data_IF_686595000978
#
_entry.id   IF_686595000978
#
_cell.length_a   1.000
_cell.length_b   1.000
_cell.length_c   1.000
_cell.angle_alpha   90.00
_cell.angle_beta   90.00
_cell.angle_gamma   90.00
#
_symmetry.space_group_name_H-M   'P 1'
#
loop_
_entity.id
_entity.type
_entity.pdbx_description
1 polymer ?
#
# COMPACT_ATOMS: atom_id res chain seq x y z
N UNK A 1 1.67 -32.01 6.69
CA UNK A 1 1.54 -32.10 5.51
C UNK A 1 1.63 -30.70 5.10
N UNK A 2 2.64 -31.01 3.98
CA UNK A 2 3.39 -29.74 2.74
C UNK A 2 2.35 -29.33 2.02
N UNK A 3 1.51 -28.26 2.30
CA UNK A 3 0.71 -28.36 0.76
C UNK A 3 1.52 -28.19 -0.39
N UNK A 4 1.20 -28.68 -1.51
CA UNK A 4 1.58 -28.44 -3.04
C UNK A 4 1.48 -26.96 -3.52
N UNK A 5 2.45 -26.21 -3.76
CA UNK A 5 2.11 -25.42 -4.68
C UNK A 5 0.50 -24.72 -5.60
N UNK A 6 0.48 -26.14 -6.23
CA UNK A 6 -0.63 -26.20 -6.76
C UNK A 6 -2.38 -25.73 -7.00
N UNK A 7 -2.49 -26.00 -5.54
CA UNK A 7 -3.87 -24.83 -5.30
C UNK A 7 -3.55 -23.46 -4.61
N UNK A 8 -2.74 -22.58 -5.63
CA UNK A 8 -3.46 -21.22 -5.47
C UNK A 8 -4.47 -21.10 -5.98
N UNK A 9 -5.72 -20.66 -5.33
CA UNK A 9 -7.06 -21.30 -5.63
C UNK A 9 -7.71 -20.48 -7.50
N UNK A 10 -8.94 -20.95 -7.57
CA UNK A 10 -9.71 -20.80 -8.95
C UNK A 10 -9.00 -19.51 -9.19
N UNK A 11 -8.11 -19.28 -10.21
CA UNK A 11 -7.98 -17.95 -11.16
C UNK A 11 -9.15 -18.27 -12.18
N UNK A 12 -9.83 -16.70 -12.70
CA UNK A 12 -10.53 -16.84 -13.50
C UNK A 12 -9.68 -17.33 -15.06
N UNK A 13 -10.76 -18.28 -15.47
CA UNK A 13 -10.80 -18.68 -17.34
C UNK A 13 -10.58 -17.47 -18.43
N UNK A 14 -9.33 -17.39 -18.76
CA UNK A 14 -9.29 -17.03 -20.15
C UNK A 14 -9.23 -15.65 -19.86
N UNK A 15 -9.53 -14.16 -20.79
CA UNK A 15 -9.58 -12.61 -21.10
C UNK A 15 -10.59 -12.23 -20.10
N UNK A 16 -10.44 -11.39 -19.58
CA UNK A 16 -11.60 -10.43 -19.18
C UNK A 16 -12.89 -10.45 -19.99
N UNK A 17 -13.52 -10.78 -19.26
CA UNK A 17 -15.21 -10.71 -20.14
C UNK A 17 -16.16 -9.41 -19.94
N UNK A 18 -15.71 -8.83 -19.15
CA UNK A 18 -16.59 -7.08 -18.92
C UNK A 18 -15.86 -6.39 -19.13
N UNK A 19 -16.38 -4.99 -19.39
CA UNK A 19 -16.09 -4.13 -19.08
C UNK A 19 -16.77 -2.92 -17.90
N UNK A 20 -15.85 -2.54 -17.14
CA UNK A 20 -16.41 -1.12 -15.89
C UNK A 20 -16.66 -0.33 -16.46
N UNK A 21 -17.54 0.84 -16.10
CA UNK A 21 -17.79 2.11 -16.65
C UNK A 21 -16.90 2.90 -15.14
N UNK A 22 -16.20 3.19 -15.54
CA UNK A 22 -15.34 3.93 -14.29
C UNK A 22 -15.54 5.16 -13.61
N UNK A 23 -16.00 6.07 -14.25
CA UNK A 23 -17.09 7.46 -13.72
C UNK A 23 -17.92 6.79 -12.84
N UNK A 24 -19.07 5.58 -13.32
CA UNK A 24 -19.64 5.44 -11.89
C UNK A 24 -19.07 4.84 -10.97
N UNK A 25 -18.17 3.60 -11.45
CA UNK A 25 -17.22 3.04 -9.96
C UNK A 25 -16.00 3.72 -8.94
N UNK A 26 -15.18 4.27 -9.94
CA UNK A 26 -14.37 5.13 -9.33
C UNK A 26 -14.67 6.49 -8.59
N UNK A 27 -15.27 7.01 -9.46
CA UNK A 27 -15.90 8.61 -9.54
C UNK A 27 -15.11 9.52 -10.67
N UNK A 28 -14.14 8.75 -11.40
CA UNK A 28 -13.25 9.38 -12.25
C UNK A 28 -13.91 9.21 -13.44
N UNK A 29 -13.48 10.45 -14.59
CA UNK A 29 -13.88 11.01 -15.70
C UNK A 29 -12.56 10.31 -16.55
N UNK A 30 -13.40 9.49 -17.51
CA UNK A 30 -12.15 8.85 -18.68
C UNK A 30 -12.89 8.30 -19.80
N UNK A 31 -12.72 8.42 -20.73
CA UNK A 31 -13.03 7.77 -21.72
C UNK A 31 -12.49 5.86 -22.10
N UNK A 32 -11.65 5.48 -21.48
CA UNK A 32 -10.83 4.33 -20.94
C UNK A 32 -11.78 3.08 -20.89
N UNK A 33 -11.79 2.22 -21.68
CA UNK A 33 -12.60 1.23 -21.76
C UNK A 33 -11.56 0.25 -20.45
N UNK A 34 -12.04 0.28 -19.44
CA UNK A 34 -11.35 -0.57 -18.40
C UNK A 34 -12.16 -2.05 -18.18
N UNK A 35 -11.48 -3.29 -18.59
CA UNK A 35 -11.36 -4.60 -18.69
C UNK A 35 -11.75 -5.17 -17.22
N UNK A 36 -12.56 -5.95 -17.25
CA UNK A 36 -12.91 -6.51 -15.69
C UNK A 36 -13.26 -8.32 -16.15
N UNK A 37 -13.25 -8.62 -14.79
CA UNK A 37 -13.95 -10.21 -14.77
C UNK A 37 -15.42 -9.95 -14.47
N UNK A 38 -16.19 -10.55 -14.69
CA UNK A 38 -17.98 -10.99 -14.42
C UNK A 38 -17.69 -11.48 -13.00
N UNK A 39 -16.85 -12.97 -12.58
CA UNK A 39 -16.77 -13.24 -11.58
C UNK A 39 -15.72 -13.34 -10.63
N UNK A 40 -16.12 -13.28 -9.43
CA UNK A 40 -15.32 -13.07 -7.92
C UNK A 40 -14.24 -14.29 -8.09
N UNK A 41 -13.30 -13.99 -7.31
CA UNK A 41 -11.88 -15.51 -7.25
C UNK A 41 -11.99 -14.88 -5.87
N UNK A 42 -10.81 -16.18 -5.47
CA UNK A 42 -10.11 -16.33 -4.16
C UNK A 42 -9.65 -15.53 -3.83
N UNK A 43 -8.62 -15.00 -5.05
CA UNK A 43 -7.71 -14.17 -5.16
C UNK A 43 -8.05 -12.36 -5.46
N UNK A 44 -9.31 -12.57 -5.61
CA UNK A 44 -9.62 -10.91 -5.81
C UNK A 44 -9.63 -10.07 -4.25
N UNK A 45 -9.13 -8.88 -3.81
CA UNK A 45 -9.20 -8.40 -3.01
C UNK A 45 -10.18 -8.27 -2.20
N UNK A 46 -10.31 -7.69 -1.18
CA UNK A 46 -11.58 -8.01 -0.02
C UNK A 46 -12.52 -6.45 -0.52
N UNK A 47 -13.88 -6.00 -0.94
CA UNK A 47 -14.31 -5.01 -1.12
C UNK A 47 -14.36 -4.19 -0.23
N UNK A 48 -14.32 -2.65 -0.42
CA UNK A 48 -14.27 -1.79 0.92
C UNK A 48 -15.46 -0.53 0.15
N UNK A 49 -16.51 -0.73 0.54
CA UNK A 49 -17.73 0.59 -0.13
C UNK A 49 -17.37 1.44 0.68
N UNK A 50 -16.15 2.24 1.48
CA UNK A 50 -16.36 3.17 2.05
C UNK A 50 -14.98 4.00 1.50
N UNK A 51 -14.47 3.44 0.56
CA UNK A 51 -13.02 3.54 0.11
C UNK A 51 -13.33 5.00 -1.21
N UNK A 52 -12.70 5.87 -0.77
CA UNK A 52 -12.53 7.15 -1.42
C UNK A 52 -11.19 7.16 -2.34
N UNK A 53 -11.50 7.08 -3.72
CA UNK A 53 -10.21 7.01 -4.57
C UNK A 53 -9.97 8.50 -5.29
N UNK A 54 -8.93 8.37 -4.94
CA UNK A 54 -8.00 10.03 -5.45
C UNK A 54 -8.02 9.55 -6.66
N UNK A 55 -8.39 10.77 -7.54
CA UNK A 55 -8.50 10.29 -9.03
C UNK A 55 -7.37 10.53 -9.99
N UNK A 56 -6.72 10.79 -9.23
CA UNK A 56 -5.18 11.09 -10.64
C UNK A 56 -4.67 9.55 -9.81
N UNK A 57 -4.25 9.18 -9.52
CA UNK A 57 -3.89 7.76 -8.88
C UNK A 57 -4.81 6.75 -9.43
N UNK A 58 -6.43 6.85 -9.39
CA UNK A 58 -7.18 5.75 -9.99
C UNK A 58 -6.52 5.85 -11.36
N UNK A 59 -7.16 7.25 -11.99
CA UNK A 59 -6.34 6.98 -13.37
C UNK A 59 -5.16 6.18 -13.70
N UNK A 60 -4.12 6.40 -13.18
CA UNK A 60 -2.76 5.69 -13.22
C UNK A 60 -3.06 4.39 -13.45
N UNK A 61 -3.23 3.70 -12.19
CA UNK A 61 -3.86 2.02 -12.21
C UNK A 61 -4.95 1.31 -13.23
N UNK A 62 -5.97 2.33 -13.50
CA UNK A 62 -6.25 1.98 -14.39
C UNK A 62 -6.27 1.93 -16.28
N UNK A 63 -4.60 2.93 -16.19
CA UNK A 63 -4.44 2.19 -17.54
C UNK A 63 -3.07 1.32 -17.38
N UNK A 64 -2.94 0.97 -15.95
CA UNK A 64 -2.01 -0.29 -15.75
C UNK A 64 -3.14 -1.61 -15.95
N UNK A 65 -4.23 -1.29 -15.57
CA UNK A 65 -5.20 -2.42 -15.83
C UNK A 65 -5.49 -2.59 -16.96
N UNK A 66 -6.31 -1.54 -18.03
CA UNK A 66 -6.54 -1.33 -19.21
C UNK A 66 -5.36 -1.46 -20.50
N UNK A 67 -4.62 -0.70 -20.56
CA UNK A 67 -3.28 -1.06 -21.13
C UNK A 67 -1.70 -1.71 -20.97
N UNK A 68 -1.82 -2.51 -19.78
CA UNK A 68 -0.73 -3.06 -19.51
C UNK A 68 0.63 -2.34 -19.24
N UNK A 69 0.17 -0.89 -18.60
CA UNK A 69 1.06 -0.12 -18.69
C UNK A 69 1.47 -0.60 -16.74
N UNK A 70 3.34 -0.42 -16.75
CA UNK A 70 3.92 -0.85 -15.40
C UNK A 70 3.44 0.25 -14.43
N UNK A 71 2.67 0.41 -13.30
CA UNK A 71 2.65 1.17 -12.51
C UNK A 71 3.17 1.45 -11.51
N UNK A 72 3.87 2.43 -11.17
CA UNK A 72 4.10 2.35 -9.39
C UNK A 72 3.57 3.64 -8.78
N UNK A 73 3.45 3.57 -7.52
CA UNK A 73 2.53 4.88 -6.82
C UNK A 73 3.61 5.21 -5.97
N UNK A 74 4.21 6.40 -5.50
CA UNK A 74 4.73 6.51 -4.96
C UNK A 74 4.03 7.84 -3.70
N UNK A 75 5.00 7.85 -2.10
CA UNK A 75 4.29 8.79 -1.69
C UNK A 75 4.31 8.61 0.12
N UNK A 76 4.06 9.45 1.01
CA UNK A 76 4.28 9.29 2.30
C UNK A 76 4.06 7.51 2.54
N UNK A 77 4.50 7.22 3.75
CA UNK A 77 3.82 6.00 4.46
C UNK A 77 2.51 5.90 4.80
N UNK A 78 1.71 5.37 5.07
CA UNK A 78 0.44 5.36 5.69
C UNK A 78 -0.94 6.01 4.79
N UNK A 79 -0.51 6.69 3.62
CA UNK A 79 -1.71 7.18 2.40
C UNK A 79 -2.01 6.13 1.85
N UNK A 80 -2.00 4.70 1.80
CA UNK A 80 -3.09 3.98 1.35
C UNK A 80 -2.61 2.82 -0.07
N UNK A 81 -1.18 3.80 -0.06
CA UNK A 81 -0.83 2.98 -1.83
C UNK A 81 -1.41 1.74 -2.16
N UNK A 82 -1.08 0.49 -1.84
CA UNK A 82 -1.16 -0.19 -1.90
C UNK A 82 -2.58 -1.06 -1.56
N UNK A 83 -3.31 -0.66 -0.68
CA UNK A 83 -4.67 -0.48 -0.82
C UNK A 83 -5.62 0.49 -1.94
N UNK A 84 -5.29 0.81 -2.20
CA UNK A 84 -5.55 1.74 -3.61
C UNK A 84 -5.19 1.15 -4.67
N UNK A 85 -4.25 0.10 -5.49
CA UNK A 85 -4.41 -0.88 -5.79
C UNK A 85 -5.32 -1.98 -5.79
N UNK A 86 -5.20 -2.59 -4.39
CA UNK A 86 -6.32 -3.80 -4.31
C UNK A 86 -7.59 -2.97 -4.16
N UNK A 87 -7.98 -1.97 -4.33
CA UNK A 87 -9.48 -1.43 -3.89
C UNK A 87 -10.16 -1.66 -5.61
N UNK A 88 -8.68 -0.96 -6.68
CA UNK A 88 -8.98 -0.69 -8.02
C UNK A 88 -9.35 -2.13 -8.70
N UNK A 89 -8.82 -3.35 -8.16
CA UNK A 89 -8.50 -4.55 -8.36
C UNK A 89 -10.13 -4.98 -7.85
N UNK A 90 -10.22 -5.02 -6.72
CA UNK A 90 -11.56 -5.54 -6.33
C UNK A 90 -13.01 -5.73 -7.30
N UNK A 91 -13.11 -4.27 -7.44
CA UNK A 91 -13.78 -3.72 -8.25
C UNK A 91 -14.03 -4.35 -9.83
N UNK A 92 -12.77 -4.57 -10.14
CA UNK A 92 -12.68 -5.13 -11.52
C UNK A 92 -12.59 -6.63 -11.24
N UNK A 93 -13.19 -7.06 -10.14
CA UNK A 93 -12.84 -8.49 -10.14
C UNK A 93 -11.59 -9.71 -10.57
N UNK A 94 -10.40 -8.57 -10.09
CA UNK A 94 -9.19 -8.98 -11.04
C UNK A 94 -8.07 -9.48 -9.67
N UNK A 95 -7.57 -10.89 -9.77
CA UNK A 95 -6.91 -11.59 -9.34
C UNK A 95 -5.72 -10.66 -8.63
N UNK A 96 -5.58 -10.14 -7.32
CA UNK A 96 -4.47 -9.31 -6.91
C UNK A 96 -3.09 -10.10 -6.09
N UNK A 97 -2.17 -10.21 -6.14
CA UNK A 97 -0.81 -11.02 -5.62
C UNK A 97 -0.22 -9.41 -4.71
N UNK A 98 0.09 -9.33 -3.52
CA UNK A 98 0.88 -7.93 -2.79
C UNK A 98 2.25 -9.27 -2.35
N UNK A 99 2.96 -8.94 -2.88
CA UNK A 99 4.35 -9.34 -2.17
C UNK A 99 4.88 -8.08 -1.68
N UNK A 100 5.51 -8.39 -0.50
CA UNK A 100 5.96 -7.10 0.45
C UNK A 100 7.89 -7.41 0.39
N UNK A 101 8.12 -5.98 -0.24
CA UNK A 101 9.85 -6.33 -0.25
C UNK A 101 10.78 -5.52 0.36
N UNK A 102 11.32 -6.09 1.17
CA UNK A 102 12.10 -6.16 2.23
C UNK A 102 13.24 -7.15 2.39
N UNK A 103 14.15 -6.80 3.58
CA UNK A 103 15.97 -7.84 3.74
C UNK A 103 15.30 -9.51 3.44
N UNK A 104 13.93 -9.82 3.98
CA UNK A 104 14.02 -11.32 3.98
C UNK A 104 13.81 -11.99 2.69
N UNK A 105 12.86 -10.96 1.79
CA UNK A 105 12.73 -11.21 0.27
C UNK A 105 13.78 -11.64 -0.19
N UNK A 106 14.29 -12.87 -1.11
CA UNK A 106 15.17 -13.08 -1.78
C UNK A 106 15.15 -13.66 -3.43
N UNK A 107 16.48 -13.70 -4.10
CA UNK A 107 15.83 -13.92 -5.43
C UNK A 107 15.24 -15.28 -5.43
N UNK A 108 15.55 -16.25 -4.73
CA UNK A 108 15.40 -17.81 -4.35
C UNK A 108 13.21 -17.67 -4.08
N UNK A 109 13.16 -16.79 -3.82
CA UNK A 109 11.42 -16.37 -3.23
C UNK A 109 10.69 -16.43 -4.67
N UNK A 110 11.48 -15.20 -5.16
CA UNK A 110 11.20 -14.91 -6.35
C UNK A 110 10.92 -15.58 -7.75
N UNK A 111 12.15 -16.23 -8.03
CA UNK A 111 12.31 -17.00 -9.37
C UNK A 111 12.02 -18.26 -8.92
N UNK A 112 11.98 -18.96 -7.51
CA UNK A 112 11.94 -20.53 -7.60
C UNK A 112 13.70 -21.12 -7.36
N UNK A 113 13.68 -21.89 -7.08
CA UNK A 113 14.28 -23.15 -6.62
C UNK A 113 14.45 -24.68 -6.80
N UNK A 114 15.20 -25.52 -7.21
CA UNK A 114 15.15 -26.76 -7.14
C UNK A 114 15.14 -27.32 -5.81
N UNK A 115 14.27 -28.17 -5.30
CA UNK A 115 13.81 -28.69 -4.28
C UNK A 115 14.32 -30.25 -3.97
N UNK A 116 14.44 -31.02 -3.26
CA UNK A 116 14.81 -32.48 -2.99
C UNK A 116 13.10 -32.80 -2.35
N UNK A 117 12.48 -33.35 -3.14
CA UNK A 117 11.46 -33.73 -2.68
C UNK A 117 11.10 -35.46 -2.79
N UNK A 118 10.21 -36.11 -2.14
CA UNK A 118 10.37 -37.99 -1.86
C UNK A 118 8.83 -37.86 -2.57
N UNK A 119 9.42 -39.00 -3.63
CA UNK A 119 7.94 -39.33 -4.14
C UNK A 119 7.81 -40.54 -4.83
N UNK A 120 7.34 -41.37 -4.12
CA UNK A 120 7.21 -43.25 -3.84
C UNK A 120 8.95 -43.89 -3.56
N UNK A 121 9.57 -42.66 -2.32
CA UNK A 121 10.31 -43.22 -1.48
C UNK A 121 11.60 -43.13 -1.92
N UNK A 122 11.52 -42.18 -2.82
CA UNK A 122 13.11 -41.85 -4.48
C UNK A 122 12.70 -40.69 -3.81
N UNK A 123 14.32 -39.96 -3.59
CA UNK A 123 14.31 -38.77 -3.93
C UNK A 123 14.60 -38.14 -5.43
N UNK A 124 13.94 -37.03 -5.22
CA UNK A 124 13.83 -36.74 -6.67
C UNK A 124 13.73 -35.34 -6.43
N UNK A 125 15.01 -34.79 -7.60
CA UNK A 125 15.29 -33.25 -7.62
C UNK A 125 13.87 -32.35 -8.18
N UNK A 126 13.36 -31.72 -8.00
CA UNK A 126 11.83 -30.91 -8.27
C UNK A 126 12.11 -29.62 -8.42
N UNK A 127 12.18 -29.14 -9.74
CA UNK A 127 11.84 -27.52 -9.32
C UNK A 127 10.71 -26.91 -8.84
N UNK A 128 11.06 -25.97 -7.92
CA UNK A 128 9.81 -24.82 -7.01
C UNK A 128 9.64 -23.90 -7.61
N UNK A 129 8.71 -23.32 -8.49
CA UNK A 129 8.35 -22.10 -9.14
C UNK A 129 8.38 -20.93 -7.86
N UNK A 130 8.82 -19.88 -7.85
CA UNK A 130 8.73 -18.88 -7.43
C UNK A 130 7.65 -18.29 -7.81
N UNK A 131 7.07 -17.15 -6.99
CA UNK A 131 6.00 -16.48 -7.29
C UNK A 131 6.12 -15.92 -8.72
N UNK A 132 7.15 -14.92 -9.01
CA UNK A 132 6.91 -14.42 -10.24
C UNK A 132 7.04 -14.82 -11.61
N UNK A 133 7.53 -16.17 -11.85
CA UNK A 133 7.30 -16.78 -12.74
C UNK A 133 5.97 -17.02 -13.11
N UNK A 134 5.36 -17.25 -11.77
CA UNK A 134 4.03 -18.37 -11.77
C UNK A 134 2.96 -17.34 -12.21
N UNK A 135 3.17 -15.60 -10.91
CA UNK A 135 2.17 -14.90 -11.54
C UNK A 135 2.38 -14.07 -13.50
N UNK A 136 3.25 -14.36 -13.98
CA UNK A 136 3.73 -13.73 -14.77
C UNK A 136 3.05 -14.85 -15.75
N UNK A 137 2.75 -16.15 -15.67
CA UNK A 137 1.87 -16.87 -16.73
C UNK A 137 0.22 -17.04 -16.62
N UNK A 138 -0.21 -16.08 -15.26
CA UNK A 138 -1.66 -15.91 -15.12
C UNK A 138 -2.21 -14.85 -15.20
N UNK A 139 -3.53 -14.44 -15.51
CA UNK A 139 -4.64 -13.18 -15.44
C UNK A 139 -4.33 -12.79 -13.83
N UNK A 140 -3.21 -12.26 -13.63
CA UNK A 140 -3.02 -11.61 -12.18
C UNK A 140 -2.42 -10.13 -11.99
N UNK A 141 -2.94 -9.31 -11.43
CA UNK A 141 -2.13 -8.86 -10.81
C UNK A 141 -1.43 -8.65 -9.78
N UNK A 142 0.08 -8.26 -10.09
CA UNK A 142 0.90 -8.69 -8.79
C UNK A 142 1.52 -6.48 -8.30
N UNK A 143 1.75 -7.00 -7.15
CA UNK A 143 2.01 -5.80 -6.24
C UNK A 143 3.45 -5.70 -5.49
N UNK A 144 4.34 -5.23 -6.30
CA UNK A 144 5.37 -5.07 -5.38
C UNK A 144 5.13 -3.91 -4.34
N UNK A 145 5.19 -4.25 -2.99
CA UNK A 145 4.89 -3.29 -1.88
C UNK A 145 6.09 -2.91 -1.25
N UNK A 146 6.35 -2.21 -1.33
CA UNK A 146 7.75 -1.21 -0.64
C UNK A 146 9.35 -1.46 -1.59
N UNK A 147 8.81 -1.16 -2.92
CA UNK A 147 10.13 -1.47 -3.93
C UNK A 147 10.98 -0.69 -3.98
N UNK A 148 10.85 0.61 -3.02
CA UNK A 148 12.32 1.14 -2.78
C UNK A 148 13.19 0.05 -1.35
N UNK A 149 12.49 -0.86 -0.47
CA UNK A 149 13.35 -1.30 0.43
C UNK A 149 13.57 -2.70 -0.19
N UNK A 150 13.60 -2.76 -1.52
CA UNK A 150 14.14 -4.50 -2.02
C UNK A 150 15.63 -4.14 -2.30
N UNK A 151 16.33 -5.50 -1.73
CA UNK A 151 17.33 -6.06 -2.51
C UNK A 151 18.26 -5.86 -3.98
N UNK A 152 19.67 -5.38 -3.96
CA UNK A 152 19.82 -5.05 -5.18
C UNK A 152 19.52 -6.37 -5.95
N UNK A 153 19.89 -7.45 -5.56
CA UNK A 153 19.78 -8.51 -6.28
C UNK A 153 18.12 -9.51 -6.50
N UNK A 154 17.34 -8.70 -5.73
CA UNK A 154 15.66 -9.12 -6.27
C UNK A 154 15.42 -7.95 -7.16
N UNK A 155 15.70 -6.40 -6.98
CA UNK A 155 15.83 -5.24 -7.69
C UNK A 155 15.71 -5.77 -9.50
N UNK A 156 17.25 -6.65 -9.64
CA UNK A 156 17.73 -6.68 -10.31
C UNK A 156 16.79 -7.89 -12.03
N UNK A 157 16.22 -8.80 -10.63
CA UNK A 157 15.01 -9.93 -11.44
C UNK A 157 14.08 -8.81 -11.99
N UNK A 158 13.36 -7.71 -10.92
CA UNK A 158 12.03 -7.55 -11.12
C UNK A 158 12.53 -6.33 -12.60
N UNK A 159 13.24 -5.81 -12.59
CA UNK A 159 13.97 -4.81 -13.82
C UNK A 159 13.52 -5.75 -14.95
N UNK A 160 14.10 -6.82 -15.07
CA UNK A 160 13.97 -7.61 -16.14
C UNK A 160 12.37 -7.70 -16.80
N UNK A 161 11.64 -7.89 -15.67
CA UNK A 161 9.78 -7.94 -16.05
C UNK A 161 9.32 -6.27 -16.40
N UNK A 162 9.99 -5.53 -15.93
CA UNK A 162 9.78 -4.33 -16.64
C UNK A 162 10.49 -3.78 -18.16
N UNK A 163 11.19 -4.46 -18.44
CA UNK A 163 11.46 -4.43 -20.36
C UNK A 163 10.71 -4.33 -20.92
N UNK A 164 10.89 -3.92 -22.20
CA UNK A 164 9.56 -3.93 -23.33
C UNK A 164 8.93 -4.82 -23.90
N UNK A 165 8.61 -6.18 -23.64
CA UNK A 165 8.58 -7.20 -24.00
C UNK A 165 7.89 -8.59 -22.50
N UNK A 166 8.55 -7.78 -21.34
CA UNK A 166 8.03 -8.93 -19.99
C UNK A 166 8.69 -9.70 -19.75
N UNK A 167 9.45 -10.42 -20.91
CA UNK A 167 9.63 -11.85 -20.92
C UNK A 167 10.67 -11.96 -19.70
N UNK A 168 10.54 -13.54 -19.43
CA UNK A 168 11.40 -14.11 -18.31
C UNK A 168 12.05 -15.55 -18.89
N UNK A 169 13.44 -15.07 -18.92
CA UNK A 169 14.13 -16.06 -19.32
C UNK A 169 14.57 -16.70 -17.52
N UNK A 170 14.37 -17.96 -17.89
CA UNK A 170 14.89 -18.85 -17.01
C UNK A 170 16.09 -20.07 -17.46
N UNK A 171 17.09 -19.14 -17.09
CA UNK A 171 18.15 -20.10 -17.79
C UNK A 171 18.92 -20.89 -17.20
N UNK A 172 18.42 -21.62 -16.14
CA UNK A 172 18.51 -22.90 -15.47
C UNK A 172 17.86 -23.96 -15.81
N UNK A 173 16.66 -23.31 -16.57
CA UNK A 173 15.83 -24.01 -17.00
C UNK A 173 15.58 -24.12 -18.53
N UNK A 174 16.40 -23.53 -19.30
CA UNK A 174 16.68 -22.95 -20.39
C UNK A 174 15.16 -22.55 -20.94
N UNK A 175 14.15 -21.90 -19.96
CA UNK A 175 12.80 -21.87 -20.48
C UNK A 175 12.98 -20.80 -20.58
N UNK A 176 11.89 -20.45 -21.84
CA UNK A 176 11.39 -18.49 -21.82
C UNK A 176 9.35 -18.46 -21.61
N UNK A 177 9.66 -17.68 -20.50
CA UNK A 177 8.12 -17.46 -20.16
C UNK A 177 7.76 -16.01 -21.07
N UNK A 178 6.55 -16.15 -20.88
CA UNK A 178 5.94 -15.33 -21.68
C UNK A 178 4.65 -14.45 -20.68
N UNK A 179 4.51 -13.32 -20.72
CA UNK A 179 3.56 -12.65 -19.54
C UNK A 179 2.12 -13.00 -20.47
N UNK A 180 1.24 -13.78 -19.42
CA UNK A 180 -0.15 -13.65 -19.74
C UNK A 180 -0.99 -12.38 -20.07
N UNK A 181 -1.64 -12.26 -21.36
CA UNK A 181 -2.49 -11.23 -21.49
C UNK A 181 -3.20 -10.31 -20.46
N UNK A 182 -3.59 -10.74 -19.41
CA UNK A 182 -4.42 -10.29 -18.43
C UNK A 182 -3.06 -10.38 -16.96
N UNK A 183 -2.09 -10.29 -17.04
CA UNK A 183 -0.72 -10.29 -16.51
C UNK A 183 -1.04 -8.75 -16.12
N UNK A 184 -0.51 -7.81 -14.89
CA UNK A 184 -1.06 -6.51 -14.32
C UNK A 184 0.39 -6.55 -13.52
N UNK A 185 1.29 -5.73 -13.84
CA UNK A 185 2.41 -5.05 -12.50
C UNK A 185 2.07 -3.68 -12.00
N UNK A 186 2.37 -3.86 -10.76
CA UNK A 186 2.09 -2.17 -10.18
C UNK A 186 3.41 -2.64 -9.19
N UNK A 187 3.48 -1.12 -8.28
CA UNK A 187 4.33 -1.39 -7.35
C UNK A 187 4.02 -0.01 -6.45
N UNK A 188 4.84 -0.36 -4.88
CA UNK A 188 4.40 0.93 -3.97
C UNK A 188 5.47 1.63 -4.07
N UNK A 189 6.02 2.63 -2.98
CA UNK A 189 7.63 3.37 -2.95
C UNK A 189 7.27 4.56 -1.77
N UNK A 190 8.07 4.64 -0.96
CA UNK A 190 7.46 5.38 0.01
C UNK A 190 8.54 6.70 -0.27
N UNK A 191 9.92 6.30 -0.99
CA UNK A 191 10.76 7.55 -1.05
C UNK A 191 10.17 8.08 -2.91
N UNK A 192 10.56 9.65 -2.66
CA UNK A 192 10.59 9.95 -3.98
C UNK A 192 11.22 9.83 -5.37
N UNK A 193 12.15 8.82 -5.05
CA UNK A 193 13.41 8.67 -5.74
C UNK A 193 14.26 9.20 -5.51
N UNK A 194 14.73 10.02 -4.44
CA UNK A 194 15.55 10.76 -3.92
C UNK A 194 16.23 10.24 -2.61
N UNK A 195 15.83 9.00 -2.81
CA UNK A 195 15.69 8.09 -1.60
C UNK A 195 15.59 8.93 0.18
N UNK A 196 16.27 8.65 1.60
CA UNK A 196 16.07 8.47 2.50
C UNK A 196 17.12 10.04 2.95
N UNK A 197 16.58 11.00 2.43
CA UNK A 197 17.81 12.46 2.29
C UNK A 197 17.06 13.38 3.95
N UNK A 198 16.14 12.31 4.66
CA UNK A 198 15.85 12.70 6.08
C UNK A 198 15.77 11.48 6.96
N UNK A 199 16.75 10.13 6.34
CA UNK A 199 16.75 9.12 7.51
C UNK A 199 15.69 8.81 8.40
N UNK A 200 14.71 8.74 8.18
CA UNK A 200 13.27 8.62 8.27
C UNK A 200 12.71 7.15 7.81
N UNK A 201 13.43 6.61 6.87
CA UNK A 201 13.01 5.27 5.71
C UNK A 201 13.91 4.46 6.37
N UNK A 202 14.24 3.96 6.90
CA UNK A 202 15.37 2.91 7.08
C UNK A 202 15.42 1.69 6.19
N UNK A 203 16.25 1.20 5.55
CA UNK A 203 15.78 0.31 5.00
C UNK A 203 15.62 0.50 3.34
N UNK A 204 15.22 1.76 2.87
CA UNK A 204 15.00 1.96 1.49
C UNK A 204 15.93 2.36 0.73
N UNK A 205 16.27 2.36 -0.32
CA UNK A 205 17.62 2.18 -1.22
C UNK A 205 17.03 3.00 -2.21
N UNK A 206 17.60 4.00 -2.74
CA UNK A 206 17.91 5.28 -3.64
C UNK A 206 17.16 4.68 -5.18
N UNK A 207 15.90 4.74 -5.53
CA UNK A 207 15.58 4.76 -7.09
C UNK A 207 16.10 5.16 -7.61
N UNK A 208 17.36 4.72 -8.45
CA UNK A 208 17.55 5.45 -9.68
C UNK A 208 16.71 5.51 -11.01
N UNK A 209 17.46 6.53 -11.61
CA UNK A 209 16.75 7.09 -12.89
C UNK A 209 16.74 6.34 -14.23
N UNK A 210 17.54 5.23 -14.09
CA UNK A 210 17.08 4.13 -15.29
C UNK A 210 16.36 2.90 -14.34
N UNK A 211 16.13 2.64 -12.94
CA UNK A 211 15.39 2.13 -13.26
C UNK A 211 13.71 2.39 -13.07
N UNK A 212 13.88 3.83 -12.36
CA UNK A 212 12.12 5.12 -12.45
C UNK A 212 11.91 4.92 -14.16
N UNK A 213 12.68 4.81 -15.53
CA UNK A 213 12.12 5.13 -16.75
C UNK A 213 11.53 3.41 -17.21
N UNK A 214 11.65 2.73 -16.55
CA UNK A 214 11.28 1.50 -16.99
C UNK A 214 10.06 1.02 -16.73
N UNK A 215 9.00 2.13 -14.87
CA UNK A 215 7.71 2.53 -14.74
C UNK A 215 7.28 3.02 -15.71
N UNK A 216 6.27 2.76 -16.49
CA UNK A 216 5.56 3.08 -17.94
C UNK A 216 4.67 4.58 -17.07
N UNK A 217 4.51 4.11 -15.79
CA UNK A 217 3.29 5.66 -15.12
C UNK A 217 3.96 5.50 -13.60
N UNK A 218 4.22 6.79 -13.55
CA UNK A 218 4.65 7.04 -11.81
C UNK A 218 3.22 7.79 -11.36
N UNK A 219 2.74 7.49 -10.52
CA UNK A 219 1.33 8.62 -9.66
C UNK A 219 1.88 9.00 -8.04
N UNK A 220 1.57 9.91 -7.33
CA UNK A 220 1.86 9.85 -6.31
C UNK A 220 0.82 10.23 -5.44
N UNK A 221 0.54 9.32 -4.80
CA UNK A 221 -0.50 9.58 -3.59
C UNK A 221 -0.15 10.03 -1.99
N UNK A 222 0.25 11.20 -1.82
CA UNK A 222 0.26 11.82 -0.56
C UNK A 222 -1.07 11.63 0.26
N UNK A 223 -1.29 12.43 1.25
CA UNK A 223 -1.63 12.59 2.58
C UNK A 223 -3.40 13.50 1.41
N UNK A 224 -4.43 13.29 2.44
CA UNK A 224 -5.85 13.62 1.60
C UNK A 224 -6.21 15.08 2.02
N UNK A 225 -6.88 16.00 1.22
CA UNK A 225 -7.08 17.57 1.37
C UNK A 225 -7.76 17.03 3.04
N UNK A 226 -8.27 17.82 3.96
CA UNK A 226 -8.90 18.09 5.42
C UNK A 226 -10.39 17.65 5.44
N UNK A 227 -10.94 17.90 4.23
CA UNK A 227 -11.97 17.61 4.60
C UNK A 227 -12.80 16.37 3.88
N UNK A 228 -11.82 15.84 2.99
CA UNK A 228 -11.97 14.46 2.27
C UNK A 228 -11.35 13.68 3.46
N UNK A 229 -10.50 13.49 4.31
CA UNK A 229 -10.46 13.18 5.21
C UNK A 229 -11.51 12.91 6.08
N UNK A 230 -11.93 14.09 6.55
CA UNK A 230 -13.11 14.15 7.35
C UNK A 230 -14.14 13.35 6.80
N UNK A 231 -14.60 13.29 5.92
CA UNK A 231 -15.26 12.47 5.35
C UNK A 231 -15.52 11.14 5.54
N UNK A 232 -13.86 10.39 5.01
CA UNK A 232 -13.30 9.14 5.00
C UNK A 232 -13.59 8.49 6.94
N UNK A 233 -12.96 9.17 7.94
CA UNK A 233 -13.33 8.83 9.29
C UNK A 233 -14.98 8.61 9.57
N UNK A 234 -15.71 9.95 9.18
CA UNK A 234 -16.87 9.45 9.40
C UNK A 234 -17.77 8.73 9.23
N UNK A 235 -17.21 8.10 7.51
CA UNK A 235 -17.81 6.83 6.86
C UNK A 235 -17.53 5.35 7.60
N UNK A 236 -16.12 5.53 8.10
CA UNK A 236 -15.79 4.37 9.20
C UNK A 236 -16.06 4.29 10.85
N UNK A 237 -16.52 5.73 11.44
CA UNK A 237 -16.85 6.21 12.52
C UNK A 237 -18.46 6.16 12.87
N UNK A 238 -19.30 4.91 12.17
CA UNK A 238 -20.54 5.70 12.28
C UNK A 238 -21.16 6.82 13.72
N UNK A 239 -20.52 6.40 14.68
CA UNK A 239 -20.32 6.37 16.26
C UNK A 239 -20.29 7.89 16.32
N UNK A 240 -19.83 8.59 15.33
CA UNK A 240 -19.34 10.23 15.33
C UNK A 240 -20.12 10.59 14.48
N UNK A 241 -21.37 10.46 13.74
CA UNK A 241 -22.29 10.67 12.84
C UNK A 241 -23.80 12.05 13.06
N UNK A 242 -23.12 12.56 14.60
CA UNK A 242 -23.53 13.79 15.06
C UNK A 242 -23.26 14.77 15.19
N UNK A 243 -23.73 16.00 15.19
CA UNK A 243 -22.94 17.34 15.61
C UNK A 243 -22.03 17.25 16.21
N UNK A 244 -21.84 17.23 17.31
CA UNK A 244 -20.25 16.98 18.42
C UNK A 244 -19.61 15.88 17.93
N UNK A 245 -19.56 15.07 17.57
CA UNK A 245 -19.15 13.79 16.57
C UNK A 245 -18.18 14.14 15.22
N UNK A 246 -19.05 14.75 14.70
CA UNK A 246 -18.50 15.62 13.51
C UNK A 246 -17.65 16.32 13.85
N UNK A 247 -18.07 17.11 14.79
CA UNK A 247 -16.87 18.66 15.16
C UNK A 247 -15.27 17.65 16.15
N UNK A 248 -15.87 16.77 16.20
CA UNK A 248 -14.72 15.93 16.99
C UNK A 248 -13.49 15.43 15.88
N UNK A 249 -14.02 14.80 15.20
CA UNK A 249 -13.55 14.57 13.99
C UNK A 249 -12.74 15.53 13.60
N UNK A 250 -13.39 16.63 12.54
CA UNK A 250 -12.30 18.10 12.39
C UNK A 250 -11.97 18.29 13.34
N UNK A 251 -11.72 18.23 14.50
CA UNK A 251 -10.73 18.62 15.53
C UNK A 251 -9.29 17.57 15.31
N UNK A 252 -10.18 16.23 15.19
CA UNK A 252 -8.97 15.36 15.29
C UNK A 252 -7.62 15.28 13.92
N UNK A 253 -8.22 15.65 12.49
CA UNK A 253 -7.86 15.34 11.68
C UNK A 253 -7.38 16.94 11.61
N UNK A 254 -7.54 17.90 12.19
CA UNK A 254 -6.21 19.24 12.38
C UNK A 254 -5.56 18.91 13.24
N UNK A 255 -5.33 17.83 14.40
CA UNK A 255 -4.10 17.63 14.74
C UNK A 255 -3.16 16.74 13.86
N UNK A 256 -4.07 15.99 13.59
CA UNK A 256 -2.88 14.94 12.05
C UNK A 256 -2.31 16.17 11.31
N UNK A 257 -3.03 16.98 10.09
CA UNK A 257 -2.44 18.28 9.35
C UNK A 257 -1.26 18.88 10.29
N UNK A 258 -1.44 18.98 11.39
CA UNK A 258 -0.33 19.93 12.37
C UNK A 258 0.97 18.87 12.42
N UNK A 259 0.67 17.47 12.35
CA UNK A 259 1.80 16.66 12.53
C UNK A 259 2.32 15.93 11.32
N UNK A 260 1.41 16.25 10.44
CA UNK A 260 2.14 16.09 8.85
C UNK A 260 2.90 17.22 8.60
N UNK A 261 2.24 18.49 8.53
CA UNK A 261 3.56 19.64 8.47
C UNK A 261 4.45 19.81 9.25
N UNK A 262 4.89 19.83 10.70
CA UNK A 262 5.54 19.07 11.24
C UNK A 262 6.94 18.39 10.35
N UNK A 263 6.19 17.21 10.29
CA UNK A 263 6.60 16.12 9.61
C UNK A 263 7.47 16.60 8.35
N UNK A 264 6.76 17.02 7.69
CA UNK A 264 7.86 18.16 6.29
C UNK A 264 8.68 18.91 6.34
N UNK A 265 8.74 19.70 7.60
CA UNK A 265 9.14 20.40 7.96
C UNK A 265 10.58 19.82 8.14
N UNK A 266 10.60 18.67 9.43
CA UNK A 266 11.58 18.02 9.98
C UNK A 266 11.71 17.98 10.94
N UNK A 267 11.02 19.04 11.83
CA UNK A 267 10.71 19.42 13.39
C UNK A 267 10.45 18.01 13.97
N UNK A 268 9.01 16.81 13.23
CA UNK A 268 8.97 15.83 14.07
C UNK A 268 9.43 14.42 13.27
N UNK A 269 9.51 13.65 13.48
CA UNK A 269 9.91 12.21 13.39
C UNK A 269 8.83 11.14 12.92
N UNK A 270 7.42 11.64 13.84
CA UNK A 270 6.70 10.78 13.47
C UNK A 270 5.17 11.58 13.09
N UNK A 271 4.52 10.86 12.09
CA UNK A 271 2.95 11.70 11.66
C UNK A 271 2.00 11.00 11.59
N UNK A 272 0.45 11.48 11.75
CA UNK A 272 -0.33 10.90 11.75
C UNK A 272 -1.25 10.38 10.10
N UNK A 273 -1.55 9.77 10.13
CA UNK A 273 -1.79 8.93 8.97
C UNK A 273 -3.48 9.00 8.61
N UNK A 274 -4.28 8.70 8.00
CA UNK A 274 -5.42 8.84 8.22
C UNK A 274 -6.50 7.04 8.99
N UNK A 275 -5.65 6.16 8.89
CA UNK A 275 -5.57 4.87 9.89
C UNK A 275 -5.23 5.25 11.19
N UNK A 276 -4.23 6.06 11.86
CA UNK A 276 -3.95 6.98 12.75
C UNK A 276 -5.00 7.27 13.65
N UNK A 277 -5.86 8.31 12.91
CA UNK A 277 -7.19 9.50 12.96
C UNK A 277 -8.17 8.15 13.29
N UNK A 278 -8.24 7.04 12.46
CA UNK A 278 -9.43 6.10 12.49
C UNK A 278 -9.36 5.60 13.82
N UNK A 279 -8.03 4.82 14.01
CA UNK A 279 -7.63 4.07 15.08
C UNK A 279 -7.85 4.90 16.27
N UNK A 280 -7.81 6.21 16.59
CA UNK A 280 -7.94 7.19 17.56
C UNK A 280 -9.45 7.48 18.13
N UNK A 281 -10.13 7.65 16.90
CA UNK A 281 -11.58 7.52 17.29
C UNK A 281 -12.32 6.19 17.49
N UNK A 282 -12.16 5.24 17.04
CA UNK A 282 -12.36 3.84 17.67
C UNK A 282 -11.88 3.89 19.31
N UNK A 283 -10.71 4.42 19.63
CA UNK A 283 -9.56 4.00 20.77
C UNK A 283 -10.95 5.15 21.63
N UNK A 284 -11.29 6.27 21.03
CA UNK A 284 -11.98 7.30 22.03
C UNK A 284 -13.43 6.67 22.35
N UNK A 285 -13.85 6.09 21.91
CA UNK A 285 -15.60 5.01 21.86
C UNK A 285 -14.90 4.11 23.13
N UNK A 286 -13.76 3.45 22.62
CA UNK A 286 -13.62 2.19 24.03
C UNK A 286 -13.55 3.02 25.23
N UNK A 287 -12.57 3.74 25.54
CA UNK A 287 -12.16 4.33 26.51
C UNK A 287 -13.39 5.86 26.96
N UNK A 288 -13.98 6.39 25.93
CA UNK A 288 -14.78 7.38 26.78
C UNK A 288 -14.12 8.42 27.05
N UNK A 289 -12.48 8.65 26.91
CA UNK A 289 -11.40 9.37 27.00
C UNK A 289 -10.82 9.97 26.06
N UNK A 290 -11.04 11.22 24.87
CA UNK A 290 -10.28 11.58 24.11
C UNK A 290 -8.81 11.72 24.18
N UNK A 291 -8.70 11.89 25.31
CA UNK A 291 -6.86 12.66 25.66
C UNK A 291 -6.34 11.64 25.69
N UNK A 292 -6.70 10.49 26.66
CA UNK A 292 -6.02 9.06 26.62
C UNK A 292 -5.96 8.41 25.85
N UNK A 293 -7.06 8.67 24.89
CA UNK A 293 -7.15 7.53 24.06
C UNK A 293 -6.46 8.25 22.62
N UNK A 294 -5.85 9.78 22.63
CA UNK A 294 -4.98 9.97 21.78
C UNK A 294 -3.47 9.88 22.44
N UNK A 295 -3.24 9.91 23.37
CA UNK A 295 -2.05 9.30 23.87
C UNK A 295 -2.17 7.78 23.56
N UNK A 296 -2.23 7.06 24.16
CA UNK A 296 -2.33 5.33 23.46
C UNK A 296 -2.35 5.34 22.51
N UNK A 297 -2.80 5.81 21.37
CA UNK A 297 -2.65 5.44 20.03
C UNK A 297 -1.74 6.00 19.31
N UNK A 298 -0.77 7.35 19.83
CA UNK A 298 -0.74 8.06 18.64
C UNK A 298 1.02 8.64 19.90
N UNK A 299 1.03 9.47 20.73
CA UNK A 299 1.75 10.40 21.32
C UNK A 299 3.11 9.17 22.16
N UNK A 300 2.52 8.25 23.02
CA UNK A 300 3.45 7.13 23.22
C UNK A 300 3.86 6.47 22.29
N UNK A 301 4.12 6.33 20.87
CA UNK A 301 4.78 6.02 19.72
C UNK A 301 5.89 7.21 19.57
N UNK A 302 5.46 8.50 19.80
CA UNK A 302 6.45 9.73 19.14
C UNK A 302 7.67 9.72 20.03
N UNK A 303 9.01 10.29 20.03
CA UNK A 303 9.78 10.54 20.47
C UNK A 303 9.65 11.35 21.55
N UNK A 304 10.67 11.25 22.74
CA UNK A 304 10.19 11.82 24.04
C UNK A 304 10.06 13.19 24.01
N UNK A 305 11.48 13.77 22.89
CA UNK A 305 11.58 15.16 22.81
C UNK A 305 10.85 15.58 21.96
N UNK A 306 9.76 15.59 21.16
CA UNK A 306 8.77 15.58 19.81
C UNK A 306 7.24 15.40 20.84
N UNK A 307 7.47 14.86 22.21
CA UNK A 307 5.95 14.92 22.60
C UNK A 307 5.30 16.54 22.88
N UNK A 308 6.17 16.82 23.09
CA UNK A 308 6.09 18.73 23.86
C UNK A 308 5.46 19.27 23.43
N UNK A 309 5.57 19.29 21.69
CA UNK A 309 5.34 20.02 20.55
C UNK A 309 4.05 19.31 19.98
N UNK A 310 3.67 18.06 19.96
CA UNK A 310 2.93 17.36 19.47
C UNK A 310 1.58 17.65 20.62
N UNK A 311 1.58 17.36 21.74
CA UNK A 311 1.02 17.54 23.18
C UNK A 311 0.57 19.58 22.88
N UNK A 312 1.71 20.23 22.28
CA UNK A 312 0.47 21.68 21.78
C UNK A 312 -0.02 21.70 20.82
N UNK A 313 -0.13 20.55 20.21
CA UNK A 313 -1.05 20.44 18.69
C UNK A 313 -2.31 20.00 19.29
N UNK A 314 -2.09 18.92 20.05
CA UNK A 314 -3.33 18.97 20.67
C UNK A 314 -4.52 19.63 21.30
N UNK A 315 -3.35 20.74 22.27
CA UNK A 315 -3.80 21.26 22.83
C UNK A 315 -4.37 22.63 22.00
N UNK A 316 -3.46 22.87 20.87
CA UNK A 316 -4.35 24.26 19.90
C UNK A 316 -5.46 23.30 19.24
N UNK A 317 -5.74 22.44 18.82
CA UNK A 317 -7.37 22.22 18.57
C UNK A 317 -8.36 21.90 19.24
N UNK A 318 -8.21 20.76 20.49
CA UNK A 318 -8.92 20.72 21.42
C UNK A 318 -9.17 21.81 22.56
N UNK A 319 -8.57 22.72 22.81
CA UNK A 319 -8.26 23.77 24.00
C UNK A 319 -7.57 22.94 25.27
N UNK A 320 -7.55 21.90 25.50
CA UNK A 320 -7.19 21.26 26.83
C UNK A 320 -6.07 20.52 26.95
N UNK A 321 -5.00 21.21 27.98
CA UNK A 321 -3.69 20.20 28.12
C UNK A 321 -3.84 18.60 28.33
N UNK A 322 -3.20 17.94 28.06
CA UNK A 322 -2.85 16.26 28.28
C UNK A 322 -2.09 16.49 29.53
N UNK A 323 -2.31 15.40 30.40
CA UNK A 323 -1.86 15.45 31.87
C UNK A 323 -0.37 15.37 32.07
N UNK A 324 0.27 14.58 31.14
CA UNK A 324 1.77 15.15 30.73
C UNK A 324 2.30 15.39 30.29
N UNK A 325 1.81 16.19 29.79
CA UNK A 325 2.49 17.74 29.13
C UNK A 325 3.02 18.88 30.64
N UNK A 326 2.30 18.06 31.44
CA UNK A 326 2.37 19.14 32.73
C UNK A 326 3.77 18.10 33.81
N UNK A 327 3.63 17.02 33.62
CA UNK A 327 4.73 16.69 34.15
C UNK A 327 6.11 17.11 33.30
N UNK A 328 6.20 16.90 32.77
CA UNK A 328 7.80 17.48 31.71
C UNK A 328 7.92 18.94 32.11
N UNK A 329 6.87 19.54 31.97
CA UNK A 329 7.21 21.78 33.06
C UNK A 329 7.68 21.39 34.08
N UNK A 330 7.44 20.51 34.65
CA UNK A 330 8.10 20.14 36.63
C UNK A 330 9.26 19.83 36.32
N UNK A 331 9.85 18.56 35.73
CA UNK A 331 11.12 18.51 35.54
C UNK A 331 12.14 19.15 34.95
N UNK A 332 11.71 20.70 34.20
CA UNK A 332 12.24 21.09 33.45
C UNK A 332 12.41 22.87 34.52
N UNK A 333 12.09 22.77 35.63
CA UNK A 333 12.36 24.14 36.30
C UNK A 333 13.77 23.94 37.56
#
# INVERSE_FOLDING_TARGET
>A
MVTEPTEIGLLPEGQPDTTVNASKVFGVETTMKVPAYSKRTEHVPDFDDSYVFDPQTTLAILAGFAHNRRVMIQGYHGTGKSTHIEQVAARLNWPCIRVNLDSHISRIDLIGKDAIVLRDGKQITEYREGILPWAIQHPIALVFDEYDAGRPDVMFVIQRILEVQGKMTLLDQNKVIHPHQSFRLFSTANTVGLGDTTGLYHGTQQINQGQMDRWSVVSTLNYLEHEEEEKIVLSKMPGYENKKGKETIKKMVAVADLTRGAFMTGDISTVMSPRTVITWAENAEIFGDLGFAFRVTFLNKCDETERQQIAEFYQRCFGTELPESVVMRSAAR
#
